data_IF_998504096646
#
_entry.id   IF_998504096646
#
_cell.length_a   1.000
_cell.length_b   1.000
_cell.length_c   1.000
_cell.angle_alpha   90.00
_cell.angle_beta   90.00
_cell.angle_gamma   90.00
#
_symmetry.space_group_name_H-M   'P 1'
#
loop_
_entity.id
_entity.type
_entity.pdbx_description
1 polymer ?
#
# COMPACT_ATOMS: atom_id res chain seq x y z
N UNK A 1 39.27 2.39 -12.17
CA UNK A 1 38.31 2.68 -12.80
C UNK A 1 36.88 2.35 -11.91
N UNK A 2 36.06 2.30 -12.40
CA UNK A 2 34.69 1.53 -11.67
C UNK A 2 34.69 0.22 -11.18
N UNK A 3 35.44 -1.08 -11.96
CA UNK A 3 35.59 -1.83 -11.82
C UNK A 3 36.77 -2.62 -10.80
N UNK A 4 37.57 -0.90 -10.22
CA UNK A 4 38.12 -1.81 -8.98
C UNK A 4 37.38 -1.66 -7.51
N UNK A 5 36.12 -1.05 -7.81
CA UNK A 5 35.10 -0.94 -6.76
C UNK A 5 33.98 -1.89 -6.28
N UNK A 6 33.90 -2.49 -7.92
CA UNK A 6 32.82 -3.38 -8.00
C UNK A 6 32.30 -4.69 -7.27
N UNK A 7 31.92 -5.34 -6.11
CA UNK A 7 31.60 -6.39 -5.70
C UNK A 7 31.57 -7.49 -6.88
N UNK A 8 32.20 -8.82 -6.06
CA UNK A 8 32.13 -9.86 -7.12
C UNK A 8 30.31 -10.41 -6.22
N UNK A 9 30.31 -11.11 -7.43
CA UNK A 9 28.60 -12.00 -6.99
C UNK A 9 28.84 -12.99 -5.60
N UNK A 10 30.71 -13.39 -5.29
CA UNK A 10 30.50 -14.07 -4.38
C UNK A 10 30.49 -13.29 -3.17
N UNK A 11 31.29 -11.88 -2.81
CA UNK A 11 31.28 -10.84 -1.94
C UNK A 11 29.58 -10.37 -1.31
N UNK A 12 28.82 -10.14 -2.36
CA UNK A 12 27.46 -9.52 -2.50
C UNK A 12 26.60 -11.15 -1.57
N UNK A 13 26.73 -12.65 -2.49
CA UNK A 13 26.38 -13.21 -1.76
C UNK A 13 26.30 -14.04 0.14
N UNK A 14 27.96 -13.91 0.00
CA UNK A 14 28.40 -14.08 2.06
C UNK A 14 27.55 -12.91 2.84
N UNK A 15 27.98 -11.44 2.18
CA UNK A 15 27.48 -10.58 2.89
C UNK A 15 26.25 -10.66 3.38
N UNK A 16 25.10 -10.89 2.04
CA UNK A 16 23.73 -11.27 2.32
C UNK A 16 23.37 -12.17 3.15
N UNK A 17 24.19 -13.45 3.35
CA UNK A 17 24.07 -14.54 4.32
C UNK A 17 24.46 -14.19 5.59
N UNK A 18 25.47 -13.06 6.01
CA UNK A 18 25.91 -12.82 7.05
C UNK A 18 24.86 -11.86 7.68
N UNK A 19 24.49 -10.77 6.80
CA UNK A 19 23.51 -9.38 7.61
C UNK A 19 22.13 -9.65 7.16
N UNK A 20 21.52 -10.72 6.58
CA UNK A 20 19.98 -10.89 6.13
C UNK A 20 19.35 -11.77 7.17
N UNK A 21 19.37 -11.70 8.15
CA UNK A 21 18.25 -12.62 9.27
C UNK A 21 16.43 -12.70 9.70
N UNK A 22 16.52 -13.37 9.83
CA UNK A 22 14.93 -14.43 9.97
C UNK A 22 14.74 -12.97 10.91
N UNK A 23 15.18 -12.56 12.03
CA UNK A 23 14.66 -11.50 13.12
C UNK A 23 14.20 -10.62 12.38
N UNK A 24 15.29 -9.60 11.46
CA UNK A 24 14.97 -8.88 10.75
C UNK A 24 13.68 -8.79 10.34
N UNK A 25 13.42 -9.63 9.51
CA UNK A 25 11.89 -9.77 9.39
C UNK A 25 10.70 -10.19 10.02
N UNK A 26 10.85 -10.68 11.07
CA UNK A 26 9.57 -10.86 11.86
C UNK A 26 9.91 -9.45 12.66
N UNK A 27 10.82 -8.63 12.91
CA UNK A 27 10.34 -7.31 13.38
C UNK A 27 9.84 -6.42 12.61
N UNK A 28 10.32 -6.31 11.03
CA UNK A 28 9.40 -5.42 10.40
C UNK A 28 8.40 -5.69 10.11
N UNK A 29 7.91 -6.79 10.13
CA UNK A 29 6.39 -7.56 9.54
C UNK A 29 5.50 -7.89 10.96
N UNK A 30 6.03 -7.53 12.35
CA UNK A 30 5.37 -7.28 13.31
C UNK A 30 4.41 -6.19 13.57
N UNK A 31 4.75 -5.08 12.92
CA UNK A 31 4.43 -3.68 13.08
C UNK A 31 3.90 -2.85 11.18
N UNK A 32 3.91 -4.00 10.73
CA UNK A 32 3.31 -3.96 9.43
C UNK A 32 1.74 -2.88 8.89
N UNK A 33 0.88 -3.60 10.04
CA UNK A 33 -0.38 -2.77 10.02
C UNK A 33 -0.62 -1.79 11.01
N UNK A 34 0.09 -1.42 11.54
CA UNK A 34 0.20 -0.45 12.71
C UNK A 34 0.12 1.11 12.15
N UNK A 35 1.49 1.11 11.33
CA UNK A 35 1.02 2.40 10.36
C UNK A 35 2.11 3.28 11.21
N UNK A 36 2.15 4.35 10.51
CA UNK A 36 2.53 5.59 11.97
C UNK A 36 1.93 6.23 12.68
N UNK A 37 2.07 7.70 13.67
CA UNK A 37 1.16 7.74 14.84
C UNK A 37 -0.05 8.59 14.22
N UNK A 38 0.60 9.45 13.20
CA UNK A 38 0.07 10.42 12.06
C UNK A 38 -1.32 9.49 11.30
N UNK A 39 -0.87 8.12 10.49
CA UNK A 39 -1.64 7.48 10.13
C UNK A 39 -2.87 6.89 11.03
N UNK A 40 -1.99 6.61 12.61
CA UNK A 40 -3.76 5.94 13.26
C UNK A 40 -4.14 7.16 14.15
N UNK A 41 -3.72 8.56 14.11
CA UNK A 41 -4.39 9.57 14.28
C UNK A 41 -6.11 9.82 12.90
N UNK A 42 -5.60 9.08 12.31
CA UNK A 42 -6.91 9.43 11.27
C UNK A 42 -8.66 8.81 11.02
N UNK A 43 -8.90 9.75 11.68
CA UNK A 43 -10.38 9.51 11.83
C UNK A 43 -11.31 8.65 10.71
N UNK A 44 -11.27 7.48 10.68
CA UNK A 44 -11.70 6.84 9.46
C UNK A 44 -13.57 6.94 10.23
N UNK A 45 -14.35 6.41 9.13
CA UNK A 45 -15.86 6.53 9.17
C UNK A 45 -16.01 4.92 9.63
N UNK A 46 -16.89 4.51 10.52
CA UNK A 46 -17.24 3.08 10.17
C UNK A 46 -18.58 2.48 9.84
N UNK A 47 -18.55 2.01 8.58
CA UNK A 47 -19.69 1.04 7.96
C UNK A 47 -18.92 0.55 6.77
N UNK A 48 -20.15 -0.15 5.98
CA UNK A 48 -20.13 -0.63 4.45
C UNK A 48 -20.30 -0.36 3.45
N UNK A 49 -20.65 1.34 3.82
CA UNK A 49 -20.67 2.22 2.76
C UNK A 49 -19.95 3.28 3.26
N UNK A 50 -19.06 4.40 2.01
CA UNK A 50 -18.57 5.27 1.50
C UNK A 50 -19.48 6.61 2.10
N UNK A 51 -19.48 7.99 2.98
CA UNK A 51 -19.75 8.51 3.40
C UNK A 51 -19.81 9.74 2.46
N UNK A 52 -20.76 9.89 1.08
CA UNK A 52 -20.04 10.98 0.14
C UNK A 52 -20.10 12.54 0.93
N UNK A 53 -18.99 13.61 1.31
CA UNK A 53 -19.48 15.02 1.08
C UNK A 53 -19.55 15.54 -0.17
N UNK A 54 -20.44 16.32 0.04
CA UNK A 54 -20.87 17.17 -1.31
C UNK A 54 -20.20 18.45 -1.33
N UNK A 55 -19.34 18.43 -0.51
CA UNK A 55 -18.23 19.71 -0.15
C UNK A 55 -16.95 19.36 -0.50
N UNK A 56 -16.89 17.75 -0.54
CA UNK A 56 -15.23 17.12 -1.53
C UNK A 56 -15.05 17.80 -2.71
N UNK A 57 -13.91 18.22 -2.61
CA UNK A 57 -13.21 18.53 -3.69
C UNK A 57 -12.01 17.21 -4.19
N UNK A 58 -11.80 16.32 -3.35
CA UNK A 58 -10.85 15.10 -3.78
C UNK A 58 -11.44 14.09 -3.66
N UNK A 59 -12.80 13.37 -3.08
CA UNK A 59 -13.16 12.50 -3.55
C UNK A 59 -14.54 12.78 -3.74
N UNK A 60 -15.08 12.46 -4.87
CA UNK A 60 -16.83 12.91 -4.84
C UNK A 60 -17.64 11.45 -5.81
N UNK A 61 -18.50 11.32 -5.63
CA UNK A 61 -19.43 10.20 -6.28
C UNK A 61 -19.38 10.38 -7.86
N UNK A 62 -19.08 9.39 -8.48
CA UNK A 62 -18.94 9.40 -10.00
C UNK A 62 -20.48 8.67 -10.57
N UNK A 63 -20.48 9.54 -11.32
CA UNK A 63 -21.97 9.46 -11.94
C UNK A 63 -21.91 7.81 -12.77
N UNK A 64 -21.25 7.00 -12.63
CA UNK A 64 -21.15 5.78 -13.76
C UNK A 64 -22.65 5.35 -13.49
N UNK A 65 -23.08 4.89 -12.49
CA UNK A 65 -24.14 4.06 -12.33
C UNK A 65 -25.39 5.20 -11.98
N UNK A 66 -25.13 6.22 -12.45
CA UNK A 66 -26.43 7.09 -12.76
C UNK A 66 -27.48 6.50 -13.57
N UNK A 67 -28.86 6.38 -13.20
CA UNK A 67 -29.84 5.44 -14.04
C UNK A 67 -29.61 3.95 -14.83
N UNK A 68 -28.69 3.43 -13.82
CA UNK A 68 -28.07 2.46 -14.53
C UNK A 68 -29.17 1.48 -14.29
N UNK A 69 -30.04 0.80 -15.47
CA UNK A 69 -30.88 -0.04 -15.56
C UNK A 69 -30.42 -1.67 -15.04
N UNK A 70 -31.52 -2.44 -14.27
CA UNK A 70 -31.28 -3.85 -14.11
C UNK A 70 -30.83 -4.55 -15.28
N UNK A 71 -31.79 -4.10 -15.75
CA UNK A 71 -31.88 -4.92 -17.32
C UNK A 71 -30.56 -4.22 -18.50
N UNK A 72 -30.24 -4.71 -19.18
CA UNK A 72 -29.32 -4.68 -20.13
C UNK A 72 -30.37 -3.59 -21.14
N UNK A 73 -29.86 -2.77 -22.48
CA UNK A 73 -31.23 -2.72 -23.33
C UNK A 73 -30.76 -3.46 -24.26
N UNK A 74 -31.94 -3.74 -24.90
CA UNK A 74 -32.65 -4.68 -26.14
C UNK A 74 -31.33 -4.08 -27.39
N UNK A 75 -30.86 -4.69 -27.91
CA UNK A 75 -29.69 -4.72 -29.27
C UNK A 75 -31.00 -4.31 -30.18
#
# INVERSE_FOLDING_TARGET
MLSDIWPSQQEIADTVARCVTRDQFVTQYANVFKGSDEWQAIEAPTGALYKWDAKSTYVQEPPFFVDLSPEPDAI
#
